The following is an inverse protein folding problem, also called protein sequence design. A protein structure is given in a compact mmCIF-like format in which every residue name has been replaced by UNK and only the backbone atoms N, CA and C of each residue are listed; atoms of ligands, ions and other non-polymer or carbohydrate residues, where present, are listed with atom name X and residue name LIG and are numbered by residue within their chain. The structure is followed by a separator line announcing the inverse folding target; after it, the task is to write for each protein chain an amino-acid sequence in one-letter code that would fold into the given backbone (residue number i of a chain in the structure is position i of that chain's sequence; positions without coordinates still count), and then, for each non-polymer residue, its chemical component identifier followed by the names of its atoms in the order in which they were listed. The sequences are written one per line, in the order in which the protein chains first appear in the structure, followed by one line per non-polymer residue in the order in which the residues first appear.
data_IF_561611564370
#
_entry.id   IF_561611564370
#
_cell.length_a   1.000
_cell.length_b   1.000
_cell.length_c   1.000
_cell.angle_alpha   90.00
_cell.angle_beta   90.00
_cell.angle_gamma   90.00
#
_symmetry.space_group_name_H-M   'P 1'
#
loop_
_entity.id
_entity.type
_entity.pdbx_description
1 polymer ?
#
# COMPACT_ATOMS: atom_id res chain seq x y z
N UNK A 1 -35.10 -59.56 29.28
CA UNK A 1 -34.06 -59.04 30.55
C UNK A 1 -32.48 -58.70 30.50
N UNK A 2 -32.37 -59.32 29.01
CA UNK A 2 -31.21 -58.95 28.56
C UNK A 2 -30.26 -57.98 27.78
N UNK A 3 -31.42 -57.59 27.28
CA UNK A 3 -31.30 -56.31 25.99
C UNK A 3 -31.05 -54.93 26.99
N UNK A 4 -31.42 -54.83 28.09
CA UNK A 4 -31.63 -53.60 28.55
C UNK A 4 -30.71 -53.11 29.33
N UNK A 5 -29.67 -53.93 29.78
CA UNK A 5 -28.08 -53.82 31.07
C UNK A 5 -27.27 -53.44 29.40
N UNK A 6 -27.24 -53.63 28.46
CA UNK A 6 -26.05 -53.63 27.57
C UNK A 6 -26.16 -52.13 26.95
N UNK A 7 -27.59 -51.50 26.91
CA UNK A 7 -28.49 -50.11 26.10
C UNK A 7 -27.86 -49.50 27.57
N UNK A 8 -28.22 -49.44 29.03
CA UNK A 8 -27.75 -48.45 29.81
C UNK A 8 -25.83 -48.33 29.99
N UNK A 9 -25.51 -49.34 30.25
CA UNK A 9 -23.75 -49.46 29.83
C UNK A 9 -23.33 -48.62 28.61
N UNK A 10 -23.88 -48.92 27.72
CA UNK A 10 -23.98 -47.96 26.47
C UNK A 10 -23.84 -46.43 26.67
N UNK A 11 -25.24 -46.25 27.40
CA UNK A 11 -25.53 -44.69 27.26
C UNK A 11 -24.57 -44.30 28.25
N UNK A 12 -24.19 -44.90 29.60
CA UNK A 12 -23.01 -44.57 30.15
C UNK A 12 -21.69 -44.47 29.70
N UNK A 13 -21.12 -44.97 28.56
CA UNK A 13 -20.15 -44.68 28.00
C UNK A 13 -20.16 -43.56 27.42
N UNK A 14 -21.24 -43.00 26.65
CA UNK A 14 -21.33 -41.96 25.90
C UNK A 14 -21.39 -40.44 26.73
N UNK A 15 -22.28 -40.48 28.14
CA UNK A 15 -22.35 -39.48 28.83
C UNK A 15 -21.03 -39.53 29.63
N UNK A 16 -19.84 -40.28 29.68
CA UNK A 16 -18.61 -40.05 30.45
C UNK A 16 -17.26 -39.82 29.41
N UNK A 17 -17.79 -39.35 28.21
CA UNK A 17 -16.60 -38.75 26.82
C UNK A 17 -17.47 -37.54 26.59
N UNK A 18 -18.47 -37.38 26.61
CA UNK A 18 -19.16 -35.82 26.38
C UNK A 18 -18.24 -34.45 27.44
N UNK A 19 -18.40 -35.70 28.82
CA UNK A 19 -17.93 -34.62 30.34
C UNK A 19 -16.24 -34.28 30.35
N UNK A 20 -15.63 -34.67 29.35
CA UNK A 20 -14.22 -34.25 29.45
C UNK A 20 -13.46 -33.71 28.24
N UNK A 21 -14.52 -32.96 26.94
CA UNK A 21 -14.50 -32.18 26.14
C UNK A 21 -14.50 -30.65 26.59
N UNK A 22 -14.76 -30.29 27.76
CA UNK A 22 -15.49 -28.97 27.60
C UNK A 22 -14.21 -28.17 29.12
N UNK A 23 -13.11 -28.19 28.46
CA UNK A 23 -12.42 -26.88 29.35
C UNK A 23 -10.95 -27.22 28.97
N UNK A 24 -10.82 -27.21 27.71
CA UNK A 24 -9.51 -25.99 27.14
C UNK A 24 -10.34 -25.22 26.48
N UNK A 25 -10.32 -24.15 27.34
CA UNK A 25 -10.36 -22.53 26.77
C UNK A 25 -8.98 -22.61 26.72
N UNK A 26 -8.13 -22.61 25.90
CA UNK A 26 -6.80 -21.50 25.31
C UNK A 26 -7.66 -20.61 25.42
N UNK A 27 -7.15 -19.49 26.55
CA UNK A 27 -7.89 -17.78 26.32
C UNK A 27 -6.52 -17.94 25.10
N UNK A 28 -6.80 -17.49 24.24
CA UNK A 28 -5.41 -16.94 23.21
C UNK A 28 -6.37 -15.14 23.29
N UNK A 29 -5.24 -14.58 24.64
CA UNK A 29 -5.12 -13.33 24.39
C UNK A 29 -5.05 -12.72 22.97
N UNK A 30 -6.00 -12.75 22.21
CA UNK A 30 -5.32 -11.78 21.20
C UNK A 30 -5.20 -10.53 22.25
N UNK A 31 -3.82 -10.08 22.01
CA UNK A 31 -3.96 -8.86 22.57
C UNK A 31 -3.84 -7.81 21.43
N UNK A 32 -5.55 -7.32 21.79
CA UNK A 32 -6.07 -6.08 21.53
C UNK A 32 -5.22 -4.71 21.55
N UNK A 33 -4.47 -4.90 20.50
CA UNK A 33 -3.86 -3.49 20.81
C UNK A 33 -4.57 -2.76 19.93
N UNK A 34 -5.50 -2.08 21.05
CA UNK A 34 -6.47 -1.19 20.65
C UNK A 34 -6.16 -0.24 21.19
N UNK A 35 -5.04 0.34 20.98
CA UNK A 35 -4.60 1.91 20.96
C UNK A 35 -5.24 2.22 19.72
N UNK A 36 -6.75 3.03 19.71
CA UNK A 36 -6.60 4.03 18.97
C UNK A 36 -5.86 5.24 18.77
N UNK A 37 -5.45 4.97 18.36
CA UNK A 37 -4.19 5.99 17.95
C UNK A 37 -5.17 6.26 16.19
N UNK A 38 -5.36 6.81 16.13
CA UNK A 38 -6.08 7.64 14.65
C UNK A 38 -5.36 7.51 14.06
N UNK A 39 -5.24 6.29 13.59
CA UNK A 39 -4.16 5.95 12.31
C UNK A 39 -4.56 6.94 11.34
N UNK A 40 -3.89 7.84 10.73
CA UNK A 40 -4.37 9.02 9.13
C UNK A 40 -3.11 7.84 8.53
N UNK A 41 -4.00 7.57 7.63
CA UNK A 41 -3.96 6.63 6.40
C UNK A 41 -3.15 6.88 5.55
N UNK A 42 -3.08 8.49 5.15
CA UNK A 42 -2.06 9.27 4.59
C UNK A 42 -0.37 8.69 4.89
N UNK A 43 -0.07 9.23 5.89
CA UNK A 43 0.82 9.13 6.72
C UNK A 43 1.57 7.75 7.14
N UNK A 44 0.56 6.84 6.96
CA UNK A 44 1.01 5.45 7.17
C UNK A 44 1.23 5.07 5.40
N UNK A 45 0.78 5.18 4.62
CA UNK A 45 1.02 5.02 3.38
C UNK A 45 2.59 5.80 3.03
N UNK A 46 3.15 7.28 3.32
CA UNK A 46 4.07 7.53 3.13
C UNK A 46 5.38 6.62 4.25
N UNK A 47 5.03 6.31 5.43
CA UNK A 47 5.60 5.39 5.95
C UNK A 47 5.98 3.77 5.20
N UNK A 48 5.04 3.78 4.88
CA UNK A 48 5.31 2.17 4.01
C UNK A 48 6.10 2.89 2.36
N UNK A 49 5.65 3.61 1.76
CA UNK A 49 6.40 4.38 0.58
C UNK A 49 8.07 4.48 1.24
N UNK A 50 8.53 4.87 1.93
CA UNK A 50 9.52 5.59 2.64
C UNK A 50 10.91 3.93 3.09
N UNK A 51 9.63 3.31 3.55
CA UNK A 51 10.67 1.70 3.83
C UNK A 51 11.09 1.08 2.80
N UNK A 52 9.53 1.29 1.49
CA UNK A 52 9.63 0.62 0.05
C UNK A 52 10.74 0.93 -0.67
N UNK A 53 11.18 2.16 -0.53
CA UNK A 53 12.36 3.04 -1.01
C UNK A 53 13.55 2.68 -0.76
N UNK A 54 13.82 2.22 0.85
CA UNK A 54 14.58 1.80 1.05
C UNK A 54 15.29 0.25 1.03
N UNK A 55 14.45 -0.31 0.90
CA UNK A 55 14.54 -1.79 0.16
C UNK A 55 15.01 -1.88 -0.81
N UNK A 56 14.39 -1.10 -2.19
CA UNK A 56 14.57 -0.84 -3.26
C UNK A 56 16.11 -0.58 -3.59
N UNK A 57 16.60 0.55 -2.54
CA UNK A 57 17.71 1.11 -2.83
C UNK A 57 18.88 -0.12 -2.65
N UNK A 58 18.57 -1.63 -1.41
CA UNK A 58 19.39 -2.26 -1.14
C UNK A 58 19.21 -3.82 -1.75
N UNK A 59 18.51 -3.53 -3.55
CA UNK A 59 17.80 -4.53 -4.49
C UNK A 59 17.19 -5.70 -4.18
N UNK A 60 16.18 -5.18 -3.26
CA UNK A 60 15.24 -6.08 -2.26
C UNK A 60 13.52 -5.64 -3.13
N UNK A 61 14.12 -5.80 -4.16
CA UNK A 61 12.48 -4.96 -5.33
C UNK A 61 11.15 -5.96 -4.53
N UNK A 62 11.01 -7.38 -4.58
CA UNK A 62 9.99 -7.92 -3.96
C UNK A 62 9.53 -7.43 -2.78
N UNK A 63 10.14 -7.27 -1.89
CA UNK A 63 9.69 -6.22 -0.49
C UNK A 63 9.15 -5.05 -0.59
N UNK A 64 10.13 -4.64 -1.50
CA UNK A 64 9.36 -3.21 -1.47
C UNK A 64 8.65 -3.06 -2.22
N UNK A 65 7.79 -4.23 -2.93
CA UNK A 65 6.92 -4.09 -3.95
C UNK A 65 5.27 -4.54 -3.04
N UNK A 66 5.39 -5.38 -1.77
CA UNK A 66 4.91 -5.48 -0.76
C UNK A 66 4.70 -4.64 -0.28
N UNK A 67 5.57 -3.36 0.42
CA UNK A 67 5.50 -2.18 1.09
C UNK A 67 4.32 -1.46 0.26
N UNK A 68 4.90 -0.75 -1.15
CA UNK A 68 4.11 -0.17 -2.17
C UNK A 68 2.64 -0.62 -2.42
N UNK A 69 2.58 -2.23 -2.14
CA UNK A 69 1.05 -2.52 -2.06
C UNK A 69 0.15 -1.88 -0.73
N UNK A 70 0.84 -2.28 0.50
CA UNK A 70 0.41 -1.46 1.67
C UNK A 70 0.12 -0.50 1.68
N UNK A 71 1.03 0.51 1.25
CA UNK A 71 0.72 1.90 0.76
C UNK A 71 0.13 2.26 -0.17
N UNK A 72 -0.91 1.60 -1.10
CA UNK A 72 -1.50 1.88 -2.03
C UNK A 72 -2.98 1.46 -1.21
N UNK A 73 -2.80 0.38 -0.43
CA UNK A 73 -4.53 0.27 0.68
C UNK A 73 -4.74 1.26 1.14
N UNK A 74 -3.74 1.84 1.85
CA UNK A 74 -4.19 2.67 2.76
C UNK A 74 -4.22 4.44 2.14
N UNK A 75 -3.41 4.32 1.14
CA UNK A 75 -3.79 5.62 -0.25
C UNK A 75 -5.14 5.78 -0.43
N UNK A 76 -5.79 4.48 -1.00
CA UNK A 76 -7.00 4.58 -1.27
C UNK A 76 -8.31 4.97 0.04
N UNK A 77 -8.64 4.00 1.00
CA UNK A 77 -8.62 4.94 2.49
C UNK A 77 -8.55 6.07 2.58
N UNK A 78 -7.25 6.87 2.36
CA UNK A 78 -6.95 8.56 2.35
C UNK A 78 -8.36 8.96 1.55
N UNK A 79 -7.95 8.39 -0.29
CA UNK A 79 -8.71 9.27 -0.84
C UNK A 79 -10.23 8.89 -0.88
N UNK A 80 -10.16 8.43 -0.14
CA UNK A 80 -12.25 8.21 0.36
C UNK A 80 -12.47 9.32 1.03
N UNK A 81 -11.88 9.78 1.87
CA UNK A 81 -11.27 10.92 3.05
C UNK A 81 -11.41 12.19 2.04
N UNK A 82 -10.33 12.39 1.20
CA UNK A 82 -9.87 13.55 0.69
C UNK A 82 -9.39 13.48 -0.63
N UNK A 83 -10.73 13.12 -1.59
CA UNK A 83 -10.32 13.06 -3.32
C UNK A 83 -9.57 13.99 -3.69
N UNK A 84 -9.12 15.17 -3.49
CA UNK A 84 -8.78 15.89 -4.26
C UNK A 84 -7.32 16.29 -3.75
N UNK A 85 -6.83 15.59 -3.03
CA UNK A 85 -5.48 15.59 -2.15
C UNK A 85 -4.32 15.69 -3.26
N UNK A 86 -3.66 16.50 -3.79
CA UNK A 86 -2.54 16.39 -4.95
C UNK A 86 -1.46 14.99 -4.17
N UNK A 87 -1.05 15.83 -3.09
CA UNK A 87 0.27 14.58 -2.54
C UNK A 87 -0.75 13.15 -2.32
N UNK A 88 -1.66 12.51 -1.54
CA UNK A 88 -2.33 11.44 -1.97
C UNK A 88 -2.90 10.96 -3.50
N UNK A 89 -3.17 11.94 -4.17
CA UNK A 89 -2.86 11.35 -5.93
C UNK A 89 -1.08 10.98 -6.54
N UNK A 90 -0.90 12.26 -6.06
CA UNK A 90 0.98 11.82 -6.33
C UNK A 90 1.28 10.11 -6.09
N UNK A 91 1.03 9.78 -4.39
CA UNK A 91 1.06 8.48 -3.87
C UNK A 91 0.42 7.24 -4.56
N UNK A 92 -0.76 7.78 -4.65
CA UNK A 92 -1.49 6.70 -5.47
C UNK A 92 -0.69 6.16 -6.83
N UNK A 93 0.11 7.60 -8.00
CA UNK A 93 0.42 7.24 -9.15
C UNK A 93 1.85 6.19 -8.86
N UNK A 94 2.49 7.30 -7.45
CA UNK A 94 3.90 6.51 -7.79
C UNK A 94 3.58 4.93 -6.98
N UNK A 95 2.72 4.52 -5.92
CA UNK A 95 2.62 3.10 -5.77
C UNK A 95 2.33 2.14 -7.38
N UNK A 96 0.85 2.47 -8.04
CA UNK A 96 0.90 1.82 -9.18
C UNK A 96 2.30 1.89 -10.38
N UNK A 97 2.99 3.24 -10.96
CA UNK A 97 4.53 2.99 -11.22
C UNK A 97 5.12 1.84 -10.86
N UNK A 98 5.32 1.85 -9.77
CA UNK A 98 5.88 1.05 -8.65
C UNK A 98 5.62 -0.57 -9.10
N UNK A 99 4.53 -0.95 -9.11
CA UNK A 99 3.70 -1.78 -9.81
C UNK A 99 4.15 -2.45 -11.29
N UNK A 100 3.88 -1.69 -12.14
CA UNK A 100 4.07 -1.46 -13.62
C UNK A 100 2.79 -1.20 -14.31
N UNK A 101 1.81 -0.86 -13.24
CA UNK A 101 0.52 -0.06 -13.68
C UNK A 101 0.59 1.57 -14.30
N UNK A 102 1.05 1.79 -15.46
CA UNK A 102 1.13 3.07 -15.98
C UNK A 102 -0.05 3.98 -16.13
N UNK A 103 -0.47 2.81 -17.05
CA UNK A 103 -1.72 3.86 -17.32
C UNK A 103 -2.63 4.33 -16.68
N UNK A 104 -2.81 3.57 -15.32
CA UNK A 104 -3.48 3.52 -14.05
C UNK A 104 -2.23 4.69 -13.27
N UNK A 105 -1.16 4.37 -13.05
CA UNK A 105 -0.72 5.54 -12.42
C UNK A 105 -0.63 7.09 -13.03
N UNK A 106 -0.79 7.24 -14.39
CA UNK A 106 -0.92 8.37 -14.81
C UNK A 106 -2.16 8.74 -14.93
N UNK A 107 -3.20 8.45 -14.70
CA UNK A 107 -4.53 9.38 -14.43
C UNK A 107 -4.72 9.20 -13.09
N UNK A 108 -3.90 9.33 -11.98
CA UNK A 108 -3.50 9.63 -11.27
C UNK A 108 -2.65 10.52 -10.73
N UNK A 109 -1.75 10.85 -11.40
CA UNK A 109 -0.60 11.99 -11.47
C UNK A 109 -1.75 13.21 -11.82
N UNK A 110 -2.07 12.54 -13.50
CA UNK A 110 -3.33 13.90 -14.39
C UNK A 110 -3.73 14.53 -13.51
N UNK A 111 -4.85 13.67 -12.59
CA UNK A 111 -5.88 14.45 -11.78
C UNK A 111 -5.23 15.11 -10.66
N UNK A 112 -4.03 14.90 -10.30
CA UNK A 112 -3.27 15.87 -9.22
C UNK A 112 -2.47 17.19 -9.75
N UNK A 113 -2.21 17.20 -10.95
CA UNK A 113 -2.05 18.19 -11.12
C UNK A 113 -3.35 19.39 -12.78
N UNK A 114 -4.47 18.70 -12.30
CA UNK A 114 -5.63 19.33 -12.27
C UNK A 114 -6.01 20.33 -11.01
N UNK A 115 -5.54 19.78 -10.26
CA UNK A 115 -5.73 20.24 -8.75
C UNK A 115 -4.40 21.36 -8.63
N UNK A 116 -3.34 20.85 -8.54
CA UNK A 116 -2.21 21.52 -8.44
C UNK A 116 -0.81 21.20 -9.62
N UNK A 117 -0.69 21.94 -11.02
CA UNK A 117 -0.35 22.28 -11.88
C UNK A 117 1.41 22.09 -11.77
N UNK A 118 2.05 22.54 -10.60
CA UNK A 118 3.51 23.03 -10.55
C UNK A 118 3.49 22.20 -9.24
N UNK A 119 3.17 21.00 -9.16
CA UNK A 119 3.21 19.74 -7.63
C UNK A 119 4.57 19.38 -8.22
N UNK A 120 5.64 19.41 -7.11
CA UNK A 120 7.04 18.99 -7.55
C UNK A 120 7.06 17.66 -7.86
N UNK A 121 6.64 16.36 -6.90
CA UNK A 121 6.82 15.47 -6.95
C UNK A 121 5.87 14.61 -8.02
N UNK A 122 4.54 15.29 -8.07
CA UNK A 122 3.67 14.43 -9.94
C UNK A 122 4.44 14.97 -10.85
N UNK A 123 5.07 15.72 -11.05
CA UNK A 123 5.85 16.68 -12.29
C UNK A 123 7.05 15.68 -12.28
N UNK A 124 8.12 14.93 -11.00
CA UNK A 124 8.89 14.50 -11.54
C UNK A 124 8.20 13.32 -11.74
N UNK A 125 7.36 12.41 -11.16
CA UNK A 125 7.25 10.99 -11.12
C UNK A 125 6.57 10.33 -12.03
N UNK A 126 5.48 11.78 -12.82
CA UNK A 126 4.57 11.48 -14.41
C UNK A 126 6.13 11.37 -15.03
N UNK A 127 7.27 12.30 -15.39
CA UNK A 127 8.58 12.87 -15.73
C UNK A 127 9.05 11.33 -16.64
N UNK A 128 9.45 10.55 -14.75
CA UNK A 128 10.04 9.54 -15.03
C UNK A 128 9.19 7.92 -15.12
N UNK A 129 7.93 8.36 -15.26
CA UNK A 129 6.85 7.72 -16.30
C UNK A 129 6.87 7.36 -17.54
N UNK A 130 6.87 8.58 -18.20
CA UNK A 130 7.30 8.64 -19.69
C UNK A 130 8.14 8.58 -20.14
N UNK A 131 9.77 9.05 -19.60
CA UNK A 131 10.60 7.75 -19.68
C UNK A 131 10.54 6.56 -20.03
N UNK A 132 10.10 5.99 -18.78
CA UNK A 132 9.65 4.81 -18.76
C UNK A 132 8.70 4.06 -19.65
N UNK A 133 8.03 4.43 -20.67
CA UNK A 133 7.18 4.45 -21.58
C UNK A 133 7.64 5.01 -22.75
N UNK A 134 8.58 5.77 -23.26
CA UNK A 134 9.28 6.34 -24.21
C UNK A 134 8.93 7.32 -24.76
N UNK A 135 8.12 7.95 -24.08
CA UNK A 135 7.40 9.13 -24.03
C UNK A 135 8.43 10.43 -23.53
N UNK A 136 9.31 10.60 -24.65
CA UNK A 136 10.42 11.46 -24.21
C UNK A 136 10.09 13.07 -23.81
N UNK A 137 9.61 13.65 -25.15
CA UNK A 137 9.20 14.75 -25.30
C UNK A 137 8.05 15.61 -24.13
N UNK A 138 7.05 14.52 -23.69
CA UNK A 138 6.49 14.62 -22.65
C UNK A 138 7.31 14.72 -21.07
N UNK A 139 8.24 14.00 -21.08
CA UNK A 139 9.22 14.03 -19.80
C UNK A 139 9.77 15.38 -19.48
N UNK A 140 10.89 16.16 -20.81
CA UNK A 140 10.85 16.99 -21.19
C UNK A 140 10.08 18.44 -20.78
N UNK A 141 8.79 18.12 -21.12
CA UNK A 141 7.90 19.16 -19.99
C UNK A 141 7.43 18.70 -19.01
N UNK A 142 7.55 18.07 -18.18
CA UNK A 142 7.36 18.20 -16.52
C UNK A 142 8.71 18.68 -16.63
N UNK A 143 9.96 18.38 -16.92
CA UNK A 143 11.35 18.64 -16.31
C UNK A 143 11.03 20.58 -16.70
N UNK A 144 10.51 20.83 -18.02
CA UNK A 144 10.67 22.34 -17.73
C UNK A 144 9.61 22.67 -16.76
N UNK A 145 8.75 22.09 -16.32
CA UNK A 145 8.04 23.18 -15.25
C UNK A 145 8.71 23.00 -13.39
N UNK A 146 9.12 21.82 -13.69
CA UNK A 146 10.55 21.62 -12.68
C UNK A 146 11.41 23.00 -12.98
N UNK A 147 11.65 23.69 -13.57
CA UNK A 147 13.06 24.14 -13.87
C UNK A 147 12.76 25.16 -12.84
N UNK A 148 12.13 25.77 -11.86
CA UNK A 148 12.59 26.70 -11.37
C UNK A 148 11.99 26.86 -9.99
N UNK A 149 12.18 25.13 -9.37
CA UNK A 149 11.61 25.27 -8.40
C UNK A 149 12.71 24.93 -6.91
N UNK A 150 13.83 25.53 -7.61
CA UNK A 150 15.35 24.75 -6.73
C UNK A 150 15.21 23.65 -6.29
N UNK A 151 14.44 22.97 -6.48
CA UNK A 151 14.50 21.22 -5.62
C UNK A 151 14.86 20.14 -6.20
N UNK A 152 14.73 19.40 -5.26
CA UNK A 152 15.71 17.70 -5.47
C UNK A 152 14.61 16.88 -6.98
N UNK A 153 13.88 17.17 -7.05
CA UNK A 153 12.83 16.32 -7.98
C UNK A 153 13.15 16.73 -9.51
N UNK A 154 13.85 17.67 -9.72
CA UNK A 154 14.18 18.42 -10.94
C UNK A 154 15.47 17.59 -11.07
N UNK A 155 16.49 17.48 -10.32
CA UNK A 155 17.65 17.13 -10.50
C UNK A 155 17.47 15.55 -10.39
N UNK A 156 16.53 14.64 -10.08
CA UNK A 156 16.43 13.36 -9.81
C UNK A 156 15.62 13.11 -11.58
N UNK A 157 14.34 13.94 -11.99
CA UNK A 157 14.32 13.76 -13.21
C UNK A 157 14.74 14.05 -14.62
N UNK A 158 15.98 15.20 -13.94
CA UNK A 158 16.48 15.48 -14.97
C UNK A 158 17.81 14.63 -15.68
N UNK A 159 18.56 13.72 -14.30
CA UNK A 159 19.04 12.55 -14.13
C UNK A 159 18.71 11.18 -14.86
N UNK A 160 17.22 11.01 -14.85
CA UNK A 160 16.51 9.80 -15.35
C UNK A 160 16.63 10.02 -17.04
N UNK A 161 16.38 11.75 -17.43
CA UNK A 161 15.88 11.80 -18.68
C UNK A 161 17.56 11.58 -19.56
N UNK A 162 18.70 12.01 -19.14
CA UNK A 162 19.87 11.91 -19.25
C UNK A 162 20.49 10.48 -19.42
N UNK A 163 19.89 9.88 -18.63
CA UNK A 163 20.24 8.55 -18.61
C UNK A 163 19.78 7.17 -19.44
N UNK A 164 19.09 7.85 -20.29
CA UNK A 164 17.79 7.14 -21.55
C UNK A 164 18.21 7.86 -22.95
#
# INVERSE_FOLDING_TARGET
MVADHQLLNMIKKFIFTITFCLFTQVSFAASDDSGSDSSNPQKDAQNFVKRGKKLESKGKNEKALKLYNKAYEKLLEANKADSRNPDILNYLGFTLRKAGKYEQAEKYYLQGLEIKPDHNGINEYLGELYVKTQRMDLAKERLAVLKDCNCEEYKELAEVINNN
#
